data_IF_396946199926
#
_entry.id   IF_396946199926
#
_cell.length_a   1.000
_cell.length_b   1.000
_cell.length_c   1.000
_cell.angle_alpha   90.00
_cell.angle_beta   90.00
_cell.angle_gamma   90.00
#
_symmetry.space_group_name_H-M   'P 1'
#
loop_
_entity.id
_entity.type
_entity.pdbx_description
1 polymer ?
#
# COMPACT_ATOMS: atom_id res chain seq x y z
N UNK A 1 29.85 -8.24 -23.38
CA UNK A 1 28.87 -7.68 -22.96
C UNK A 1 29.17 -6.38 -22.15
N UNK A 2 28.44 -5.41 -23.00
CA UNK A 2 27.77 -4.08 -22.70
C UNK A 2 27.73 -4.03 -21.23
N UNK A 3 28.10 -2.58 -20.61
CA UNK A 3 28.28 -2.24 -19.20
C UNK A 3 26.50 -1.70 -19.18
N UNK A 4 25.87 -1.47 -20.54
CA UNK A 4 24.82 -1.05 -20.17
C UNK A 4 23.73 -2.43 -19.92
N UNK A 5 23.90 -3.52 -19.76
CA UNK A 5 23.31 -4.62 -19.81
C UNK A 5 22.98 -4.95 -18.57
N UNK A 6 24.17 -3.98 -17.40
CA UNK A 6 23.99 -5.03 -16.35
C UNK A 6 23.13 -3.86 -15.71
N UNK A 7 22.68 -2.76 -16.08
CA UNK A 7 21.63 -1.49 -15.05
C UNK A 7 20.37 -1.84 -16.06
N UNK A 8 19.87 -2.74 -17.27
CA UNK A 8 18.52 -2.44 -17.71
C UNK A 8 17.52 -3.61 -16.86
N UNK A 9 16.51 -2.52 -16.84
CA UNK A 9 15.35 -3.26 -15.85
C UNK A 9 14.20 -3.35 -16.38
N UNK A 10 13.39 -4.57 -16.64
CA UNK A 10 12.29 -5.08 -17.19
C UNK A 10 11.08 -4.33 -16.01
N UNK A 11 9.79 -4.19 -16.20
CA UNK A 11 8.79 -4.26 -15.79
C UNK A 11 8.48 -5.07 -16.01
N UNK A 12 8.08 -6.00 -14.94
CA UNK A 12 6.84 -7.38 -14.71
C UNK A 12 6.40 -7.21 -13.53
N UNK A 13 5.16 -8.43 -13.55
CA UNK A 13 4.38 -8.42 -12.62
C UNK A 13 3.92 -9.90 -12.30
N UNK A 14 3.50 -9.96 -10.70
CA UNK A 14 3.41 -11.37 -10.15
C UNK A 14 1.90 -11.33 -9.81
N UNK A 15 1.10 -12.06 -9.95
CA UNK A 15 -0.06 -12.35 -10.24
C UNK A 15 -0.17 -13.70 -8.58
N UNK A 16 -1.22 -12.93 -8.13
CA UNK A 16 -1.76 -13.48 -6.22
C UNK A 16 -2.88 -12.99 -6.21
N UNK A 17 -3.39 -14.25 -4.99
CA UNK A 17 -4.42 -13.33 -4.78
C UNK A 17 -4.27 -12.11 -3.63
N UNK A 18 -5.85 -11.40 -3.36
CA UNK A 18 -6.16 -10.07 -2.28
C UNK A 18 -5.76 -10.53 -1.28
N UNK A 19 -6.25 -11.59 -0.49
CA UNK A 19 -5.80 -12.58 0.71
C UNK A 19 -4.58 -12.62 1.39
N UNK A 20 -4.00 -13.24 -0.02
CA UNK A 20 -2.06 -13.06 0.45
C UNK A 20 -1.64 -11.64 0.45
N UNK A 21 -1.88 -10.41 0.15
CA UNK A 21 -1.28 -9.23 -0.03
C UNK A 21 -0.73 -8.40 1.42
N UNK A 22 -1.71 -8.53 2.40
CA UNK A 22 -1.29 -8.24 3.98
C UNK A 22 -0.30 -8.94 4.47
N UNK A 23 -0.71 -10.42 4.16
CA UNK A 23 0.43 -11.18 4.85
C UNK A 23 1.98 -11.21 4.27
N UNK A 24 2.25 -10.83 3.08
CA UNK A 24 3.23 -10.20 2.55
C UNK A 24 3.91 -8.58 2.39
N UNK A 25 3.07 -7.82 2.51
CA UNK A 25 3.02 -6.59 2.73
C UNK A 25 3.98 -6.48 3.77
N UNK A 26 5.22 -5.72 3.31
CA UNK A 26 6.05 -4.53 4.39
C UNK A 26 5.86 -3.05 3.88
N UNK A 27 5.04 -2.36 4.68
CA UNK A 27 4.87 -0.86 4.56
C UNK A 27 5.97 -0.29 4.27
N UNK A 28 7.07 -0.25 5.17
CA UNK A 28 8.27 0.44 5.62
C UNK A 28 9.47 0.21 4.59
N UNK A 29 9.61 -1.08 3.82
CA UNK A 29 10.32 -1.09 2.45
C UNK A 29 9.57 -1.22 1.79
N UNK A 30 8.11 -0.66 1.02
CA UNK A 30 7.42 -1.14 0.31
C UNK A 30 7.75 -2.21 -0.23
N UNK A 31 7.55 -3.45 0.14
CA UNK A 31 8.22 -5.01 -0.49
C UNK A 31 7.36 -6.03 -0.12
N UNK A 32 6.98 -6.62 -1.43
CA UNK A 32 6.04 -8.06 -0.93
C UNK A 32 6.79 -9.16 -0.88
N UNK A 33 7.07 -9.70 0.42
CA UNK A 33 7.55 -11.04 0.79
C UNK A 33 6.43 -12.75 0.64
N UNK A 34 7.28 -13.52 0.76
CA UNK A 34 6.63 -14.88 1.00
C UNK A 34 6.70 -15.42 2.70
N UNK A 35 7.78 -14.59 3.05
CA UNK A 35 7.77 -15.22 4.49
C UNK A 35 6.52 -14.75 5.25
N UNK A 36 5.42 -13.89 4.99
CA UNK A 36 4.47 -14.12 6.09
C UNK A 36 3.05 -15.38 5.18
N UNK A 37 3.64 -16.36 3.92
CA UNK A 37 2.67 -16.77 3.94
C UNK A 37 3.48 -18.58 3.60
N UNK A 38 3.42 -19.03 4.58
CA UNK A 38 4.07 -20.49 4.78
C UNK A 38 3.61 -21.30 3.64
N UNK A 39 2.41 -21.37 3.45
CA UNK A 39 1.88 -22.25 2.37
C UNK A 39 2.72 -22.01 0.61
N UNK A 40 3.40 -21.59 0.66
CA UNK A 40 4.12 -21.07 -0.59
C UNK A 40 4.90 -21.73 -0.77
N UNK A 41 4.52 -22.60 -1.74
CA UNK A 41 5.68 -23.81 -2.56
C UNK A 41 7.26 -23.48 -2.59
N UNK A 42 7.20 -22.33 -3.40
CA UNK A 42 8.37 -21.80 -3.61
C UNK A 42 8.60 -20.44 -2.77
N UNK A 43 8.64 -20.41 -1.39
CA UNK A 43 9.24 -19.30 -0.89
C UNK A 43 10.72 -18.23 -1.17
N UNK A 44 11.59 -18.93 -2.31
CA UNK A 44 12.79 -18.38 -2.58
C UNK A 44 12.71 -17.49 -3.52
N UNK A 45 12.03 -18.04 -4.36
CA UNK A 45 11.84 -17.05 -5.12
C UNK A 45 10.19 -16.63 -5.83
N UNK A 46 10.31 -16.12 -6.88
CA UNK A 46 9.13 -15.77 -7.11
C UNK A 46 8.83 -15.48 -8.80
N UNK A 47 7.73 -16.38 -9.40
CA UNK A 47 7.27 -16.45 -10.56
C UNK A 47 6.82 -14.88 -11.55
N UNK A 48 7.49 -14.22 -12.06
CA UNK A 48 6.99 -12.70 -13.15
C UNK A 48 6.77 -13.17 -14.48
N UNK A 49 5.69 -12.46 -14.85
CA UNK A 49 5.57 -12.49 -15.91
C UNK A 49 5.45 -10.85 -17.47
N UNK A 50 5.83 -10.98 -18.02
CA UNK A 50 6.11 -9.68 -18.96
C UNK A 50 4.13 -9.51 -19.35
N UNK A 51 3.76 -8.18 -19.48
CA UNK A 51 2.41 -7.76 -19.62
C UNK A 51 1.74 -8.29 -20.48
N UNK A 52 2.15 -9.32 -22.11
CA UNK A 52 1.06 -10.10 -22.73
C UNK A 52 1.12 -11.49 -22.29
N UNK A 53 1.86 -11.70 -21.07
CA UNK A 53 2.01 -13.44 -20.58
C UNK A 53 1.30 -13.17 -19.56
N UNK A 54 0.71 -12.33 -19.08
CA UNK A 54 -0.10 -11.94 -17.75
C UNK A 54 -1.58 -13.48 -17.81
N UNK A 55 -1.83 -13.80 -18.67
CA UNK A 55 -2.97 -15.16 -18.64
C UNK A 55 -2.22 -15.97 -18.09
N UNK A 56 -1.25 -16.50 -18.16
CA UNK A 56 -0.28 -17.53 -17.72
C UNK A 56 -0.48 -17.27 -16.12
N UNK A 57 -0.24 -16.26 -15.39
CA UNK A 57 -0.05 -16.03 -14.04
C UNK A 57 -2.23 -16.20 -13.22
N UNK A 58 -2.90 -15.46 -14.22
CA UNK A 58 -4.11 -15.39 -13.82
C UNK A 58 -4.36 -17.02 -13.60
N UNK A 59 -4.57 -17.56 -15.02
CA UNK A 59 -4.82 -18.97 -14.66
C UNK A 59 -4.22 -19.68 -14.08
N UNK A 60 -2.99 -19.99 -13.40
CA UNK A 60 -2.76 -20.52 -11.85
C UNK A 60 -3.33 -19.91 -10.80
N UNK A 61 -3.24 -18.65 -10.92
CA UNK A 61 -4.15 -18.04 -9.39
C UNK A 61 -5.49 -17.79 -8.98
N UNK A 62 -6.12 -18.13 -10.09
CA UNK A 62 -7.37 -17.93 -10.46
C UNK A 62 -7.57 -19.93 -9.62
N UNK A 63 -6.98 -20.58 -9.77
CA UNK A 63 -7.00 -22.09 -8.80
C UNK A 63 -6.32 -22.10 -7.64
N UNK A 64 -5.84 -21.29 -7.17
CA UNK A 64 -5.93 -20.59 -5.68
C UNK A 64 -6.87 -20.09 -5.45
N UNK A 65 -7.64 -18.56 -5.65
CA UNK A 65 -8.59 -18.33 -5.73
C UNK A 65 -9.88 -18.99 -5.29
N UNK A 66 -10.04 -20.05 -5.99
CA UNK A 66 -11.24 -20.94 -6.05
C UNK A 66 -10.80 -22.01 -5.08
N UNK A 67 -9.98 -22.17 -4.80
CA UNK A 67 -9.37 -23.28 -3.44
C UNK A 67 -9.46 -22.67 -1.98
N UNK A 68 -9.04 -21.36 -1.78
CA UNK A 68 -9.33 -20.03 -0.77
C UNK A 68 -10.56 -20.32 -0.43
N UNK A 69 -11.64 -20.25 -1.75
CA UNK A 69 -13.06 -20.03 -1.19
C UNK A 69 -13.60 -18.93 -0.55
N UNK A 70 -12.94 -17.72 -0.20
CA UNK A 70 -12.92 -16.33 0.77
C UNK A 70 -13.77 -15.37 -0.36
N UNK A 71 -14.63 -14.93 0.76
CA UNK A 71 -15.62 -14.00 -0.24
C UNK A 71 -15.11 -12.83 -0.31
N UNK A 72 -15.39 -12.43 -1.44
CA UNK A 72 -14.60 -10.87 -1.86
C UNK A 72 -13.19 -10.92 -2.21
N UNK A 73 -12.65 -11.63 -2.46
CA UNK A 73 -11.38 -12.54 -2.34
C UNK A 73 -11.54 -11.94 -4.10
N UNK A 74 -10.47 -11.86 -4.61
CA UNK A 74 -10.07 -11.48 -5.97
C UNK A 74 -8.26 -11.68 -5.97
N UNK A 75 -8.30 -11.97 -7.76
CA UNK A 75 -6.78 -11.65 -8.23
C UNK A 75 -6.17 -10.30 -8.42
N UNK A 76 -4.92 -9.96 -8.05
CA UNK A 76 -4.35 -8.85 -8.20
C UNK A 76 -2.86 -9.26 -8.59
N UNK A 77 -2.37 -8.28 -9.47
CA UNK A 77 -0.96 -7.98 -10.25
C UNK A 77 -0.22 -7.19 -9.68
N UNK A 78 1.20 -7.55 -8.87
CA UNK A 78 2.12 -6.77 -8.04
C UNK A 78 2.78 -6.68 -9.20
N UNK A 79 2.85 -5.23 -9.86
CA UNK A 79 4.11 -4.52 -10.60
C UNK A 79 5.41 -4.47 -9.79
N UNK A 80 6.77 -4.91 -10.44
CA UNK A 80 7.72 -4.86 -9.88
C UNK A 80 9.25 -4.26 -11.49
N UNK A 81 9.96 -3.62 -10.37
CA UNK A 81 11.09 -3.18 -12.00
C UNK A 81 12.47 -4.76 -10.85
N UNK A 82 12.82 -5.55 -12.32
CA UNK A 82 14.04 -6.58 -11.68
C UNK A 82 15.04 -5.96 -13.03
N UNK A 83 16.06 -6.45 -12.63
CA UNK A 83 17.30 -6.50 -13.51
C UNK A 83 17.41 -7.23 -14.50
N UNK A 84 17.91 -7.39 -15.70
CA UNK A 84 17.76 -8.71 -16.73
C UNK A 84 18.48 -9.55 -16.49
N UNK A 85 19.45 -8.79 -16.12
CA UNK A 85 20.17 -10.29 -15.22
C UNK A 85 20.06 -11.50 -14.57
N UNK A 86 18.85 -10.48 -13.76
CA UNK A 86 18.56 -11.59 -12.32
C UNK A 86 17.38 -12.66 -12.64
N UNK A 87 16.67 -12.32 -14.07
CA UNK A 87 15.73 -13.24 -14.42
C UNK A 87 16.23 -13.98 -15.04
N UNK A 88 15.55 -15.61 -14.99
CA UNK A 88 16.12 -16.64 -15.45
C UNK A 88 14.75 -17.61 -15.99
N UNK A 89 14.77 -18.01 -16.83
CA UNK A 89 13.91 -18.66 -17.63
C UNK A 89 13.28 -19.43 -17.04
N UNK A 90 12.06 -20.05 -16.93
CA UNK A 90 11.51 -21.68 -16.35
C UNK A 90 11.55 -22.16 -17.28
N UNK A 91 12.40 -23.33 -17.09
CA UNK A 91 12.88 -24.35 -17.93
C UNK A 91 11.84 -25.35 -17.63
N UNK A 92 11.14 -25.64 -16.53
CA UNK A 92 10.03 -26.65 -16.31
C UNK A 92 9.02 -26.50 -17.28
N UNK A 93 8.31 -25.04 -17.47
CA UNK A 93 7.46 -25.25 -18.58
C UNK A 93 7.50 -24.78 -19.29
N UNK A 94 8.72 -24.08 -19.48
CA UNK A 94 8.72 -22.94 -20.71
C UNK A 94 7.98 -21.80 -20.68
N UNK A 95 7.18 -21.40 -20.01
CA UNK A 95 6.46 -20.64 -19.49
C UNK A 95 6.62 -19.40 -18.63
N UNK A 96 7.08 -18.07 -18.69
CA UNK A 96 6.91 -16.95 -17.96
C UNK A 96 8.97 -17.22 -17.39
N UNK A 97 8.98 -16.11 -16.68
CA UNK A 97 10.65 -16.36 -16.13
C UNK A 97 10.28 -16.11 -14.28
N UNK A 98 11.59 -16.67 -13.50
CA UNK A 98 11.40 -15.94 -11.93
C UNK A 98 12.81 -14.97 -11.42
N UNK A 99 12.60 -14.84 -10.67
CA UNK A 99 13.84 -14.18 -10.08
C UNK A 99 13.92 -15.20 -8.47
N UNK A 100 14.86 -15.27 -8.28
CA UNK A 100 15.78 -15.82 -6.78
C UNK A 100 15.39 -14.71 -6.15
N UNK A 101 14.44 -14.72 -5.06
CA UNK A 101 14.19 -13.82 -3.80
C UNK A 101 13.21 -14.17 -3.65
N UNK A 102 12.95 -13.93 -1.73
CA UNK A 102 11.62 -14.21 -1.05
C UNK A 102 10.67 -13.29 -1.34
N UNK A 103 11.57 -12.09 -2.09
CA UNK A 103 10.97 -10.29 -1.59
C UNK A 103 10.64 -9.58 -3.21
N UNK A 104 9.63 -8.80 -3.51
CA UNK A 104 9.39 -8.13 -4.60
C UNK A 104 9.67 -6.30 -4.14
N UNK A 105 10.24 -5.38 -4.73
CA UNK A 105 9.80 -4.11 -4.52
C UNK A 105 8.39 -4.05 -5.48
N UNK A 106 7.74 -2.92 -4.97
CA UNK A 106 5.98 -3.07 -5.59
C UNK A 106 6.51 -1.35 -5.73
N UNK A 107 6.25 -1.74 -7.19
CA UNK A 107 5.93 -0.07 -8.15
C UNK A 107 4.23 -0.20 -8.66
N UNK A 108 3.65 -0.74 -8.57
CA UNK A 108 2.47 -0.69 -8.80
C UNK A 108 1.28 -1.98 -8.10
N UNK A 109 0.36 -1.93 -7.57
CA UNK A 109 -0.72 -2.99 -7.14
C UNK A 109 -2.23 -2.84 -8.84
N UNK A 110 -2.35 -3.82 -8.99
CA UNK A 110 -3.63 -3.69 -9.65
C UNK A 110 -5.06 -4.59 -9.74
N UNK A 111 -5.86 -4.49 -9.57
CA UNK A 111 -7.21 -5.43 -9.79
C UNK A 111 -6.16 -5.89 -11.48
N UNK A 112 -7.21 -7.66 -11.55
CA UNK A 112 -7.36 -8.44 -12.33
C UNK A 112 -8.59 -8.50 -13.50
N UNK A 113 -8.55 -8.30 -14.47
CA UNK A 113 -10.04 -8.41 -14.94
C UNK A 113 -9.67 -10.14 -15.69
N UNK A 114 -9.87 -10.87 -15.26
CA UNK A 114 -10.24 -12.40 -15.89
C UNK A 114 -10.43 -12.57 -17.38
N UNK A 115 -11.24 -11.95 -17.76
CA UNK A 115 -11.91 -11.97 -19.33
C UNK A 115 -11.31 -11.34 -20.05
N UNK A 116 -10.54 -10.00 -19.81
CA UNK A 116 -9.72 -9.54 -20.88
C UNK A 116 -8.52 -9.12 -20.55
N UNK A 117 -8.09 -9.50 -19.33
CA UNK A 117 -6.41 -9.69 -18.71
C UNK A 117 -6.14 -8.56 -18.69
N UNK A 118 -7.04 -7.36 -18.40
CA UNK A 118 -7.27 -5.99 -18.15
C UNK A 118 -6.55 -6.08 -16.85
N UNK A 119 -5.51 -4.33 -16.80
CA UNK A 119 -5.03 -3.74 -15.16
C UNK A 119 -6.10 -2.77 -14.60
N UNK A 120 -6.61 -2.40 -13.96
CA UNK A 120 -6.99 -1.29 -13.64
C UNK A 120 -5.98 -0.86 -12.20
N UNK A 121 -5.50 0.04 -11.72
CA UNK A 121 -4.91 0.44 -10.86
C UNK A 121 -5.06 0.17 -9.54
N UNK A 122 -4.53 0.07 -8.27
CA UNK A 122 -5.48 0.00 -6.96
C UNK A 122 -4.63 1.19 -6.12
N UNK A 123 -4.51 1.74 -5.40
CA UNK A 123 -4.09 2.66 -4.09
C UNK A 123 -3.42 1.40 -3.35
N UNK A 124 -2.09 1.61 -2.75
CA UNK A 124 -1.96 0.15 -1.61
C UNK A 124 -2.57 0.01 -0.47
N UNK A 125 -2.79 1.54 -0.01
CA UNK A 125 -3.55 1.12 1.47
C UNK A 125 -4.88 0.65 0.92
N UNK A 126 -5.51 0.57 0.08
CA UNK A 126 -7.16 0.21 -0.26
C UNK A 126 -6.74 -1.30 -0.57
N UNK A 127 -5.75 -1.68 -1.03
CA UNK A 127 -5.20 -2.99 -1.21
C UNK A 127 -5.06 -3.56 0.31
N UNK A 128 -4.42 -3.05 1.29
CA UNK A 128 -3.42 -3.73 2.12
C UNK A 128 -4.90 -3.49 3.14
N UNK A 129 -5.98 -2.66 3.15
CA UNK A 129 -7.29 -2.91 3.61
C UNK A 129 -7.85 -3.96 3.81
N UNK A 130 -8.17 -3.79 2.26
CA UNK A 130 -9.38 -4.94 1.98
C UNK A 130 -8.56 -6.25 1.88
N UNK A 131 -8.13 -6.44 1.87
CA UNK A 131 -6.73 -7.62 2.32
C UNK A 131 -7.04 -7.78 3.68
N UNK A 132 -6.56 -7.12 4.79
CA UNK A 132 -6.61 -7.63 5.98
C UNK A 132 -8.17 -7.76 6.49
N UNK A 133 -9.29 -7.17 5.83
CA UNK A 133 -10.94 -7.28 6.00
C UNK A 133 -11.07 -8.93 5.41
N UNK A 134 -10.60 -9.50 4.65
CA UNK A 134 -11.06 -10.46 4.23
C UNK A 134 -10.29 -11.89 5.04
N UNK A 135 -8.84 -11.54 5.77
CA UNK A 135 -8.52 -12.59 6.91
C UNK A 135 -8.68 -12.35 8.28
N UNK A 136 -9.38 -11.14 8.26
CA UNK A 136 -9.98 -10.85 9.89
C UNK A 136 -11.45 -10.11 9.78
N UNK A 137 -12.60 -11.32 8.72
CA UNK A 137 -13.80 -10.59 9.16
C UNK A 137 -14.81 -10.15 10.26
N UNK A 138 -13.67 -10.62 11.33
CA UNK A 138 -14.85 -9.87 12.92
C UNK A 138 -13.79 -8.84 13.30
N UNK A 139 -13.17 -7.64 11.96
CA UNK A 139 -13.30 -6.44 12.65
C UNK A 139 -14.62 -5.79 12.59
N UNK A 140 -14.25 -5.14 13.35
CA UNK A 140 -15.65 -3.75 13.41
C UNK A 140 -15.97 -2.82 12.03
N UNK A 141 -16.73 -2.63 11.77
CA UNK A 141 -16.58 -1.89 10.25
C UNK A 141 -16.42 -0.43 10.71
N UNK A 142 -15.61 0.36 9.72
CA UNK A 142 -15.32 1.58 10.38
C UNK A 142 -16.47 2.50 10.57
N UNK A 143 -17.22 2.69 9.98
CA UNK A 143 -18.58 3.58 10.55
C UNK A 143 -19.39 3.06 12.05
N UNK A 144 -19.00 1.65 12.25
CA UNK A 144 -19.37 1.25 13.44
C UNK A 144 -18.36 1.91 14.57
N UNK A 145 -17.15 2.45 13.95
CA UNK A 145 -16.32 2.77 15.45
C UNK A 145 -16.35 3.89 15.87
N UNK A 146 -16.30 4.17 17.11
CA UNK A 146 -16.27 5.61 17.63
C UNK A 146 -14.71 6.46 17.75
N UNK A 147 -14.62 7.16 17.13
CA UNK A 147 -13.24 7.77 17.40
C UNK A 147 -13.16 9.16 18.42
N UNK A 148 -12.18 7.94 19.12
CA UNK A 148 -11.50 9.55 20.67
C UNK A 148 -10.88 10.07 20.18
N UNK A 149 -10.25 10.61 18.91
CA UNK A 149 -9.58 11.68 18.81
C UNK A 149 -9.62 12.27 17.35
N UNK A 150 -9.21 13.15 16.79
CA UNK A 150 -9.49 13.11 15.29
C UNK A 150 -7.80 14.23 15.27
N UNK A 151 -7.10 12.81 14.19
CA UNK A 151 -5.61 13.70 14.19
C UNK A 151 -5.04 14.73 12.54
N UNK A 152 -4.51 15.53 13.21
CA UNK A 152 -4.37 16.65 11.65
C UNK A 152 -2.97 16.03 11.91
N UNK A 153 -2.70 16.47 10.24
CA UNK A 153 -1.54 16.36 9.81
C UNK A 153 -1.19 17.28 8.70
N UNK A 154 -0.84 18.13 8.68
CA UNK A 154 -0.91 19.69 7.83
C UNK A 154 0.68 19.83 7.09
N UNK A 155 1.15 18.83 8.00
CA UNK A 155 2.60 18.66 6.63
C UNK A 155 2.57 17.31 6.76
N UNK A 156 2.59 16.83 5.14
CA UNK A 156 2.42 15.26 5.30
C UNK A 156 4.37 14.66 4.77
N UNK A 157 5.07 16.08 4.15
CA UNK A 157 6.46 15.49 3.88
C UNK A 157 7.35 16.51 3.96
N UNK A 158 7.75 17.07 5.17
CA UNK A 158 8.48 17.82 5.07
C UNK A 158 9.36 17.96 7.11
N UNK A 159 10.37 17.30 7.34
CA UNK A 159 11.14 17.32 7.87
C UNK A 159 12.91 17.60 8.18
N UNK A 160 13.33 18.78 8.94
CA UNK A 160 14.67 19.02 9.16
C UNK A 160 15.84 17.58 9.78
N UNK A 161 14.61 16.54 10.57
CA UNK A 161 15.91 15.85 11.07
C UNK A 161 15.70 14.66 9.61
N UNK A 162 16.48 13.56 10.39
CA UNK A 162 16.70 12.16 9.23
C UNK A 162 16.76 10.69 10.15
N UNK A 163 15.59 10.79 10.78
CA UNK A 163 15.53 9.50 11.97
C UNK A 163 15.27 8.26 11.49
N UNK A 164 16.24 7.26 11.73
CA UNK A 164 16.10 6.24 11.32
C UNK A 164 14.43 5.08 11.56
N UNK A 165 14.30 5.79 12.17
CA UNK A 165 12.61 4.71 12.92
C UNK A 165 11.45 6.02 12.78
N UNK A 166 11.61 6.89 11.59
CA UNK A 166 10.74 7.87 11.23
C UNK A 166 9.57 7.78 10.33
N UNK A 167 8.44 6.82 10.94
CA UNK A 167 7.00 6.21 9.93
C UNK A 167 7.05 7.14 9.00
N UNK A 168 7.03 8.39 8.63
CA UNK A 168 6.21 9.41 8.18
C UNK A 168 6.91 9.20 6.32
N UNK A 169 8.08 8.75 6.35
CA UNK A 169 8.64 8.27 4.87
C UNK A 169 8.14 7.18 4.34
N UNK A 170 7.43 6.33 5.31
CA UNK A 170 7.09 5.44 4.77
C UNK A 170 5.31 4.94 5.40
N UNK A 171 4.73 6.54 5.20
CA UNK A 171 2.93 6.68 5.96
C UNK A 171 2.72 7.01 4.90
N UNK A 172 1.19 7.12 4.77
CA UNK A 172 0.38 7.33 3.51
C UNK A 172 0.60 9.01 3.55
N UNK A 173 1.30 9.87 3.84
CA UNK A 173 1.52 11.08 3.42
C UNK A 173 2.86 10.95 2.57
N UNK A 174 2.93 9.97 2.27
CA UNK A 174 3.92 9.26 0.89
C UNK A 174 3.23 9.32 -0.50
N UNK A 175 2.33 8.97 -0.41
CA UNK A 175 1.56 8.80 -1.57
C UNK A 175 0.37 9.59 -2.13
N UNK A 176 0.14 10.93 -1.26
CA UNK A 176 -0.60 11.82 -0.97
C UNK A 176 -0.68 12.67 -2.27
N UNK A 177 -1.12 13.45 -3.10
CA UNK A 177 -1.39 14.67 -3.71
C UNK A 177 -0.63 16.15 -2.64
N UNK A 178 0.53 16.31 -2.83
CA UNK A 178 0.52 17.81 -1.58
C UNK A 178 -0.67 18.95 -2.12
N UNK A 179 -1.35 19.46 -1.19
CA UNK A 179 -1.82 20.75 -1.56
C UNK A 179 -2.17 21.92 -0.60
N UNK A 180 -2.26 22.70 -0.66
CA UNK A 180 -2.38 23.96 0.72
C UNK A 180 -3.53 23.18 1.41
N UNK A 181 -3.44 23.70 2.57
CA UNK A 181 -3.92 22.84 4.06
C UNK A 181 -5.67 23.92 3.61
N UNK A 182 -6.97 23.84 3.68
CA UNK A 182 -8.01 23.97 3.84
C UNK A 182 -8.45 24.41 4.88
N UNK A 183 -8.87 25.38 5.68
CA UNK A 183 -9.08 25.27 7.07
C UNK A 183 -10.71 25.00 7.51
N UNK A 184 -11.10 25.50 6.05
CA UNK A 184 -12.94 25.01 5.88
C UNK A 184 -13.01 23.14 6.03
N UNK A 185 -12.53 22.66 5.47
CA UNK A 185 -12.37 21.31 5.14
C UNK A 185 -12.14 20.57 6.46
N UNK A 186 -11.02 21.26 7.10
CA UNK A 186 -11.02 20.44 8.48
C UNK A 186 -11.53 20.99 9.06
N UNK A 187 -12.01 22.15 9.53
CA UNK A 187 -13.34 22.50 10.24
C UNK A 187 -14.60 21.40 10.23
N UNK A 188 -14.97 21.00 8.64
CA UNK A 188 -16.04 19.91 8.37
C UNK A 188 -15.69 18.56 8.90
N UNK A 189 -13.94 18.10 9.01
CA UNK A 189 -13.52 17.08 10.04
C UNK A 189 -13.85 16.88 10.80
N UNK A 190 -13.37 18.34 11.55
CA UNK A 190 -13.55 18.76 13.26
C UNK A 190 -14.54 18.27 13.59
N UNK A 191 -16.02 18.90 12.99
CA UNK A 191 -17.05 18.56 13.25
C UNK A 191 -17.84 17.49 13.12
N UNK A 192 -17.55 16.60 12.04
CA UNK A 192 -17.55 14.94 11.93
C UNK A 192 -17.34 14.08 12.73
N UNK A 193 -16.30 14.51 13.13
CA UNK A 193 -15.63 13.86 14.26
C UNK A 193 -15.90 13.71 15.59
N UNK A 194 -16.36 15.11 15.63
CA UNK A 194 -16.86 15.17 17.14
C UNK A 194 -18.82 14.88 17.48
N UNK A 195 -19.19 15.00 16.05
CA UNK A 195 -20.66 14.19 16.25
C UNK A 195 -20.31 12.68 15.84
N UNK A 196 -19.21 12.03 15.92
CA UNK A 196 -19.23 10.69 15.91
C UNK A 196 -18.19 9.98 17.63
N UNK A 197 -18.11 11.15 18.35
CA UNK A 197 -17.54 10.65 19.80
C UNK A 197 -16.19 11.33 20.00
N UNK A 198 -15.33 11.82 19.30
CA UNK A 198 -14.36 12.23 19.05
C UNK A 198 -14.64 13.27 20.51
N UNK A 199 -13.43 13.80 21.10
CA UNK A 199 -13.04 14.15 22.56
C UNK A 199 -11.88 15.39 22.89
N UNK A 200 -11.44 15.05 21.70
CA UNK A 200 -9.68 15.78 21.70
C UNK A 200 -9.09 16.09 20.20
N UNK A 201 -8.59 16.77 19.94
CA UNK A 201 -7.71 16.94 18.74
C UNK A 201 -6.06 17.02 19.04
N UNK A 202 -5.76 16.08 18.44
CA UNK A 202 -4.31 16.31 17.90
C UNK A 202 -3.45 16.78 16.47
N UNK A 203 -2.73 17.62 16.55
CA UNK A 203 -1.79 18.37 15.71
C UNK A 203 -0.63 17.41 15.72
N UNK A 204 -0.74 16.53 14.57
CA UNK A 204 0.61 16.03 14.54
C UNK A 204 1.46 16.10 13.10
N UNK A 205 2.60 15.77 12.56
CA UNK A 205 2.97 16.00 11.36
C UNK A 205 3.66 14.38 10.65
N UNK A 206 3.22 14.62 9.24
CA UNK A 206 3.82 13.23 8.78
C UNK A 206 5.85 14.03 8.36
N UNK A 207 5.82 14.76 10.06
CA UNK A 207 7.30 15.60 9.66
C UNK A 207 7.24 16.61 10.47
N UNK A 208 8.28 17.47 10.30
CA UNK A 208 8.33 19.12 11.30
C UNK A 208 7.26 19.78 11.80
N UNK A 209 6.71 20.13 12.50
CA UNK A 209 5.29 20.62 12.39
C UNK A 209 5.71 22.46 12.72
N UNK A 210 6.83 22.20 13.49
CA UNK A 210 7.43 23.50 13.55
C UNK A 210 8.12 24.56 12.01
N UNK A 211 7.57 23.55 11.27
CA UNK A 211 8.27 23.80 9.69
C UNK A 211 7.01 24.94 8.87
N UNK A 212 5.70 24.99 9.33
CA UNK A 212 4.88 25.41 9.17
C UNK A 212 5.07 27.08 9.57
N UNK A 213 4.60 28.38 8.74
CA UNK A 213 4.79 29.61 9.64
C UNK A 213 3.78 29.23 10.91
N UNK A 214 4.67 30.22 12.02
CA UNK A 214 3.56 30.21 13.08
C UNK A 214 2.49 30.71 12.85
N UNK A 215 1.96 31.76 12.66
CA UNK A 215 0.74 32.41 12.27
C UNK A 215 -0.94 30.90 11.87
N UNK A 216 0.01 30.35 11.07
CA UNK A 216 -0.76 29.38 10.40
C UNK A 216 -0.83 28.01 11.55
N UNK A 217 -0.27 28.06 12.60
CA UNK A 217 0.18 27.25 13.86
C UNK A 217 -0.77 27.15 14.73
N UNK A 218 -1.03 28.98 14.98
CA UNK A 218 -1.85 29.89 15.83
C UNK A 218 -3.37 29.39 15.32
N UNK A 219 -3.65 29.74 13.62
CA UNK A 219 -4.73 29.50 13.43
C UNK A 219 -5.41 28.00 13.41
N UNK A 220 -4.64 26.71 13.21
CA UNK A 220 -5.35 25.85 13.24
C UNK A 220 -5.21 25.85 14.63
N UNK A 221 -4.54 25.95 16.09
CA UNK A 221 -4.81 26.20 17.20
C UNK A 221 -5.75 26.62 17.96
N UNK A 222 -6.02 27.55 17.30
CA UNK A 222 -7.53 28.06 17.66
C UNK A 222 -8.73 27.51 17.01
N UNK A 223 -8.63 26.87 15.97
CA UNK A 223 -9.87 26.20 15.01
C UNK A 223 -9.60 25.00 15.86
N UNK A 224 -9.01 24.49 16.25
CA UNK A 224 -9.02 23.25 17.29
C UNK A 224 -9.55 23.51 18.60
N UNK A 225 -9.58 24.54 19.18
CA UNK A 225 -9.88 24.78 20.53
C UNK A 225 -11.41 25.25 20.24
N UNK A 226 -11.46 25.59 19.61
CA UNK A 226 -12.72 26.27 19.26
C UNK A 226 -13.99 24.89 19.11
N UNK A 227 -13.49 23.55 18.25
CA UNK A 227 -14.25 22.57 18.24
C UNK A 227 -13.95 22.10 20.20
N UNK A 228 -12.57 21.84 19.88
CA UNK A 228 -12.43 20.83 21.43
C UNK A 228 -11.38 21.48 22.11
N UNK A 229 -12.33 22.17 23.55
CA UNK A 229 -12.10 23.35 24.38
C UNK A 229 -11.44 22.11 25.17
N UNK A 230 -11.44 21.27 25.35
CA UNK A 230 -10.65 20.48 26.56
C UNK A 230 -8.97 19.24 26.26
#
# INVERSE_FOLDING_TARGET
MNASDLTAQETVYHVTVLSNFARGYDKYTRTFSKDGIPESRFPDRFYVLARHELGIGISKASGLLSKLDLPGNQLIAIETRIATADLKANTTTGLGRYVESNQLGIKGIYSVDVETNELTHLPIEEVASRSLLLLNPTLIPFEELQPRSVSLLPLAKACQAKCRFCFSAASVSADQVQDTMDLKQVARIFQEGKARGAERVVITGGGEPGLLPHARLLEMVALSASYFPK
#
